data_IF_015324581849
#
_entry.id   IF_015324581849
#
_cell.length_a   1.000
_cell.length_b   1.000
_cell.length_c   1.000
_cell.angle_alpha   90.00
_cell.angle_beta   90.00
_cell.angle_gamma   90.00
#
_symmetry.space_group_name_H-M   'P 1'
#
loop_
_entity.id
_entity.type
_entity.pdbx_description
1 polymer ?
#
# COMPACT_ATOMS: atom_id res chain seq x y z
N UNK A 1 27.30 -1.79 47.38
CA UNK A 1 26.14 -2.15 48.82
C UNK A 1 24.89 -1.65 47.43
N UNK A 2 24.29 -2.19 46.37
CA UNK A 2 23.02 -1.85 45.18
C UNK A 2 22.55 -0.10 46.18
N UNK A 3 22.16 -0.05 47.56
CA UNK A 3 21.34 1.07 48.08
C UNK A 3 22.49 2.06 47.99
N UNK A 4 23.63 1.38 48.21
CA UNK A 4 24.76 2.88 48.60
C UNK A 4 25.02 3.68 47.53
N UNK A 5 24.94 3.11 46.31
CA UNK A 5 25.20 3.48 45.20
C UNK A 5 24.38 4.42 44.53
N UNK A 6 22.97 4.54 44.93
CA UNK A 6 21.38 5.23 44.24
C UNK A 6 22.18 6.24 43.77
N UNK A 7 23.11 7.53 43.78
CA UNK A 7 23.80 8.64 43.26
C UNK A 7 24.55 8.25 42.20
N UNK A 8 24.90 7.49 42.29
CA UNK A 8 26.41 6.94 41.40
C UNK A 8 25.03 6.37 39.98
N UNK A 9 24.09 5.99 40.03
CA UNK A 9 22.62 5.26 39.41
C UNK A 9 22.02 5.94 38.56
N UNK A 10 22.08 7.59 39.83
CA UNK A 10 21.11 8.71 38.90
C UNK A 10 21.90 9.29 38.47
N UNK A 11 23.45 9.49 38.94
CA UNK A 11 24.18 10.01 38.03
C UNK A 11 24.56 9.53 36.09
N UNK A 12 24.72 8.42 36.25
CA UNK A 12 24.43 7.32 34.80
C UNK A 12 23.28 7.55 33.70
N UNK A 13 22.15 7.41 34.79
CA UNK A 13 20.90 8.00 33.93
C UNK A 13 20.67 9.30 33.50
N UNK A 14 21.57 10.60 34.37
CA UNK A 14 21.32 11.81 33.51
C UNK A 14 22.52 11.80 32.79
N UNK A 15 23.30 11.28 32.27
CA UNK A 15 24.37 11.11 31.28
C UNK A 15 23.73 10.37 30.06
N UNK A 16 23.04 9.27 30.98
CA UNK A 16 22.44 8.87 29.11
C UNK A 16 21.60 9.46 28.57
N UNK A 17 20.29 10.40 29.07
CA UNK A 17 19.69 11.32 29.22
C UNK A 17 20.11 12.57 28.40
N UNK A 18 20.86 12.62 28.67
CA UNK A 18 21.56 14.25 28.08
C UNK A 18 21.64 13.86 26.73
N UNK A 19 21.03 15.30 26.09
CA UNK A 19 20.85 15.85 24.82
C UNK A 19 19.48 15.14 24.80
N UNK A 20 18.37 14.67 25.39
CA UNK A 20 16.72 14.27 25.43
C UNK A 20 15.98 15.65 25.51
N UNK A 21 15.21 15.94 25.40
CA UNK A 21 13.94 16.48 25.60
C UNK A 21 12.84 15.60 26.16
N UNK A 22 12.87 15.40 27.37
CA UNK A 22 11.51 14.47 27.76
C UNK A 22 10.67 15.27 28.99
N UNK A 23 9.67 14.61 28.71
CA UNK A 23 8.62 15.35 29.62
C UNK A 23 8.08 13.95 30.71
N UNK A 24 8.16 12.65 29.80
CA UNK A 24 7.80 11.44 31.27
C UNK A 24 8.97 10.50 31.05
N UNK A 25 9.52 10.07 32.25
CA UNK A 25 10.98 8.90 32.53
C UNK A 25 10.36 7.63 32.99
N UNK A 26 10.12 6.54 32.69
CA UNK A 26 9.88 5.30 33.67
C UNK A 26 11.50 4.67 33.83
N UNK A 27 11.54 4.39 34.88
CA UNK A 27 12.87 3.60 36.01
C UNK A 27 12.90 2.04 35.75
N UNK A 28 13.31 1.10 35.04
CA UNK A 28 12.78 -0.12 35.30
C UNK A 28 14.44 -0.87 35.71
N UNK A 29 14.38 -1.83 36.62
CA UNK A 29 15.81 -2.23 36.80
C UNK A 29 15.52 -3.64 36.46
N UNK A 30 17.13 -4.15 35.93
CA UNK A 30 16.79 -5.23 35.09
C UNK A 30 17.76 -6.67 36.67
N UNK A 31 16.90 -7.01 37.33
CA UNK A 31 17.98 -8.23 38.21
C UNK A 31 18.17 -9.67 37.75
N UNK A 32 19.21 -10.16 38.03
CA UNK A 32 18.84 -11.78 37.75
C UNK A 32 17.80 -12.40 38.98
N UNK A 33 17.53 -13.60 38.41
CA UNK A 33 16.36 -14.40 38.43
C UNK A 33 16.94 -15.17 40.00
N UNK A 34 18.28 -15.57 39.94
CA UNK A 34 18.53 -16.16 41.79
C UNK A 34 18.33 -15.18 42.89
N UNK A 35 18.83 -13.56 42.28
CA UNK A 35 19.06 -12.82 43.45
C UNK A 35 17.36 -12.56 44.02
N UNK A 36 15.99 -12.29 43.04
CA UNK A 36 14.55 -12.18 43.29
C UNK A 36 14.56 -13.46 44.09
N UNK A 37 14.75 -14.53 43.24
CA UNK A 37 14.03 -15.71 43.79
C UNK A 37 14.80 -15.88 45.63
N UNK A 38 16.03 -15.70 45.75
CA UNK A 38 16.86 -15.56 47.15
C UNK A 38 15.96 -14.19 48.35
N UNK A 39 16.00 -13.57 47.59
CA UNK A 39 15.13 -12.40 48.30
C UNK A 39 13.52 -12.88 49.02
N UNK A 40 12.91 -13.54 48.14
CA UNK A 40 11.87 -14.04 48.47
C UNK A 40 11.70 -15.36 48.98
N UNK A 41 12.87 -15.61 48.89
CA UNK A 41 12.64 -17.15 50.14
C UNK A 41 13.28 -16.13 51.39
N UNK A 42 14.05 -15.24 51.26
CA UNK A 42 14.24 -14.56 52.70
C UNK A 42 12.88 -14.53 53.64
N UNK A 43 11.80 -13.39 52.43
CA UNK A 43 11.14 -12.85 53.14
C UNK A 43 9.76 -13.86 53.50
N UNK A 44 9.87 -14.94 52.94
CA UNK A 44 8.97 -16.20 53.41
C UNK A 44 9.49 -16.58 54.40
N UNK A 45 10.67 -17.20 54.81
CA UNK A 45 11.14 -17.62 55.73
C UNK A 45 11.22 -16.93 56.86
N UNK A 46 11.33 -15.60 56.94
CA UNK A 46 10.55 -14.57 58.11
C UNK A 46 9.33 -14.08 58.39
N UNK A 47 8.53 -14.46 57.65
CA UNK A 47 7.33 -13.98 57.22
C UNK A 47 6.81 -12.54 57.07
N UNK A 48 7.78 -11.98 56.30
CA UNK A 48 7.92 -10.41 56.14
C UNK A 48 6.81 -10.32 54.25
N UNK A 49 6.16 -10.69 54.72
CA UNK A 49 5.55 -10.32 53.47
C UNK A 49 4.74 -9.21 53.18
N UNK A 50 5.12 -8.44 54.09
CA UNK A 50 4.64 -6.82 54.03
C UNK A 50 5.93 -6.12 53.93
N UNK A 51 6.84 -6.76 53.64
CA UNK A 51 8.36 -5.57 53.30
C UNK A 51 8.38 -5.43 51.97
N UNK A 52 8.60 -4.14 51.34
CA UNK A 52 9.33 -4.02 49.87
C UNK A 52 10.35 -4.95 49.42
N UNK A 53 9.69 -5.63 47.90
CA UNK A 53 10.30 -6.07 47.25
C UNK A 53 11.74 -5.39 46.99
N UNK A 54 12.71 -6.57 46.09
CA UNK A 54 14.06 -5.58 46.50
C UNK A 54 14.22 -4.76 45.14
N UNK A 55 13.41 -5.01 43.93
CA UNK A 55 13.21 -4.34 42.89
C UNK A 55 12.49 -2.48 43.25
N UNK A 56 10.99 -2.89 43.60
CA UNK A 56 10.37 -1.48 44.17
C UNK A 56 11.32 -0.80 45.02
N UNK A 57 12.11 -1.42 45.36
CA UNK A 57 12.88 -0.32 46.78
C UNK A 57 13.76 0.33 46.21
N UNK A 58 14.55 -0.50 45.37
CA UNK A 58 15.36 0.28 44.31
C UNK A 58 14.79 1.57 43.38
N UNK A 59 14.01 0.89 42.36
CA UNK A 59 13.41 1.80 41.80
C UNK A 59 13.08 2.83 42.33
N UNK A 60 12.09 2.61 43.27
CA UNK A 60 11.61 4.11 44.23
C UNK A 60 13.05 5.12 45.15
N UNK A 61 13.57 4.45 45.54
CA UNK A 61 14.67 5.51 45.64
C UNK A 61 15.44 6.34 44.63
N UNK A 62 15.56 5.41 43.58
CA UNK A 62 16.22 5.96 42.45
C UNK A 62 15.05 7.20 41.99
N UNK A 63 14.51 6.59 41.73
CA UNK A 63 13.07 7.55 41.15
C UNK A 63 12.87 9.20 41.78
N UNK A 64 12.63 8.77 43.41
CA UNK A 64 12.90 9.85 43.88
C UNK A 64 13.98 10.91 43.83
N UNK A 65 15.68 10.44 43.93
CA UNK A 65 16.26 10.92 43.64
C UNK A 65 16.32 11.62 42.11
N UNK A 66 16.26 11.34 41.08
CA UNK A 66 16.35 12.17 39.88
C UNK A 66 14.67 12.80 40.24
N UNK A 67 13.75 12.71 40.63
CA UNK A 67 12.60 13.87 40.52
C UNK A 67 13.12 14.94 41.24
N UNK A 68 14.43 14.69 42.31
CA UNK A 68 14.87 15.93 42.99
C UNK A 68 15.95 16.97 41.89
N UNK A 69 16.39 16.03 41.37
CA UNK A 69 17.19 16.44 40.08
C UNK A 69 17.32 16.57 39.08
N UNK A 70 16.26 16.02 38.03
CA UNK A 70 15.32 16.35 36.93
C UNK A 70 14.14 17.61 36.77
N UNK A 71 14.59 19.14 36.95
CA UNK A 71 13.58 19.87 36.39
C UNK A 71 12.29 19.56 35.65
N UNK A 72 11.20 19.35 35.69
CA UNK A 72 10.24 19.36 34.73
C UNK A 72 10.07 18.00 34.23
N UNK A 73 10.59 16.84 34.69
CA UNK A 73 10.51 15.70 34.18
C UNK A 73 9.74 14.57 34.93
N UNK A 74 8.33 14.41 34.56
CA UNK A 74 7.31 13.34 35.91
C UNK A 74 8.28 11.97 35.74
N UNK A 75 8.04 11.58 36.36
CA UNK A 75 8.34 9.64 36.84
C UNK A 75 6.94 9.28 36.27
N UNK A 76 6.88 8.46 35.59
CA UNK A 76 5.39 7.30 35.08
C UNK A 76 5.79 6.24 35.59
N UNK A 77 4.73 5.52 35.51
CA UNK A 77 4.45 3.92 35.42
C UNK A 77 3.98 3.54 34.01
N UNK A 78 3.42 4.32 33.47
CA UNK A 78 2.77 4.29 31.55
C UNK A 78 2.81 5.31 31.34
N UNK A 79 3.13 4.78 29.67
CA UNK A 79 3.12 5.86 28.57
C UNK A 79 4.62 6.71 28.80
N UNK A 80 5.33 6.29 29.32
CA UNK A 80 6.77 6.73 28.94
C UNK A 80 7.23 7.76 27.94
N UNK A 81 7.98 8.64 28.04
CA UNK A 81 8.61 9.11 26.60
C UNK A 81 9.98 7.93 26.60
N UNK A 82 10.35 7.81 27.67
CA UNK A 82 11.91 6.98 27.46
C UNK A 82 11.96 6.11 28.73
N UNK A 83 11.66 4.74 28.77
CA UNK A 83 12.15 4.04 29.78
C UNK A 83 13.81 3.61 29.70
N UNK A 84 14.72 3.90 31.33
CA UNK A 84 15.75 3.78 31.43
C UNK A 84 15.44 2.26 31.96
N UNK A 85 16.64 1.40 31.54
CA UNK A 85 16.22 -0.02 32.21
C UNK A 85 18.14 -0.42 32.58
N UNK A 86 17.95 0.05 34.25
CA UNK A 86 19.73 -0.50 35.01
C UNK A 86 19.66 -2.21 35.29
N UNK A 87 20.72 -2.31 34.48
CA UNK A 87 21.22 -4.01 35.00
C UNK A 87 22.39 -3.73 35.79
N UNK A 88 21.58 -4.09 36.76
CA UNK A 88 22.25 -4.29 38.18
C UNK A 88 23.30 -4.78 38.73
N UNK A 89 24.11 -5.83 37.75
CA UNK A 89 24.86 -6.77 38.06
C UNK A 89 25.91 -6.08 37.01
N UNK A 90 25.82 -4.97 35.60
CA UNK A 90 26.94 -4.29 34.78
C UNK A 90 27.05 -3.05 35.47
N UNK A 91 26.09 -2.24 36.16
CA UNK A 91 25.68 -0.79 36.66
C UNK A 91 25.93 0.07 34.90
N UNK A 92 25.22 -0.60 34.02
CA UNK A 92 24.76 -0.18 32.42
C UNK A 92 23.27 0.46 32.93
N UNK A 93 22.69 1.33 31.88
CA UNK A 93 21.76 2.12 31.35
C UNK A 93 21.32 1.90 30.20
N UNK A 94 20.31 0.98 29.54
CA UNK A 94 19.69 1.15 28.34
C UNK A 94 18.57 2.18 28.28
N UNK A 95 18.45 2.69 27.11
CA UNK A 95 17.56 3.73 26.85
C UNK A 95 16.42 3.05 25.94
N UNK A 96 14.93 2.86 26.26
CA UNK A 96 14.73 2.27 25.55
C UNK A 96 13.65 3.75 25.20
N UNK A 97 13.57 4.28 24.22
CA UNK A 97 13.20 5.38 24.07
C UNK A 97 11.94 5.06 22.61
N UNK A 98 10.29 5.89 23.63
CA UNK A 98 9.59 5.41 22.53
C UNK A 98 9.21 6.29 21.44
N UNK A 99 8.33 5.63 20.33
CA UNK A 99 8.17 6.33 19.04
C UNK A 99 7.40 7.70 18.85
N UNK A 100 7.40 8.55 18.78
CA UNK A 100 6.32 9.70 18.49
C UNK A 100 5.63 9.59 17.25
N UNK A 101 4.42 9.79 17.18
CA UNK A 101 3.23 9.67 16.48
C UNK A 101 2.71 10.96 16.06
N UNK A 102 2.57 11.27 14.60
CA UNK A 102 2.07 12.42 13.85
C UNK A 102 0.90 11.97 12.79
N UNK A 103 -0.64 12.39 13.03
CA UNK A 103 -1.53 12.18 12.13
C UNK A 103 -1.47 13.69 11.53
N UNK A 104 -1.95 13.28 10.36
CA UNK A 104 -2.17 14.55 8.89
C UNK A 104 -3.05 13.82 7.82
N UNK A 105 -3.19 14.54 7.13
CA UNK A 105 -3.62 14.13 5.83
C UNK A 105 -2.66 14.54 4.86
N UNK A 106 -2.81 13.89 3.56
CA UNK A 106 -1.69 14.02 2.88
C UNK A 106 -2.97 14.38 1.04
N UNK A 107 -2.41 15.24 0.55
CA UNK A 107 -2.75 15.42 -0.87
C UNK A 107 -1.67 15.11 -1.85
N UNK A 108 -1.67 14.18 -2.90
CA UNK A 108 -0.54 13.95 -3.76
C UNK A 108 -1.08 14.39 -5.22
N UNK A 109 -0.29 15.43 -5.74
CA UNK A 109 -0.78 16.51 -6.90
C UNK A 109 0.05 15.45 -7.90
N UNK A 110 1.23 14.96 -7.73
CA UNK A 110 1.92 14.28 -8.92
C UNK A 110 1.39 13.06 -9.03
N UNK A 111 1.81 12.75 -10.13
CA UNK A 111 1.62 11.23 -10.72
C UNK A 111 3.32 10.47 -10.95
N UNK A 112 3.49 9.51 -10.39
CA UNK A 112 4.85 9.27 -10.97
C UNK A 112 5.67 8.53 -9.67
N UNK A 113 4.63 9.51 -8.45
CA UNK A 113 5.45 9.21 -6.99
C UNK A 113 5.18 8.28 -6.21
N UNK A 114 5.52 6.72 -5.86
CA UNK A 114 4.73 5.81 -5.11
C UNK A 114 4.36 6.32 -2.88
N UNK A 115 3.60 5.88 -2.62
CA UNK A 115 3.06 6.34 -1.07
C UNK A 115 4.23 6.04 -0.40
N UNK A 116 5.18 5.05 -0.92
CA UNK A 116 6.06 4.56 0.86
C UNK A 116 6.95 4.25 -0.48
N UNK A 117 8.55 4.21 0.33
CA UNK A 117 9.74 3.95 -0.66
C UNK A 117 9.91 2.43 -1.15
N UNK A 118 10.30 2.49 -1.94
CA UNK A 118 10.55 0.81 -2.48
C UNK A 118 11.70 0.93 -2.77
N UNK A 119 12.61 -0.18 -2.27
CA UNK A 119 14.13 -0.59 -2.30
C UNK A 119 14.27 -1.33 -4.06
N UNK A 120 15.65 -0.66 -4.34
CA UNK A 120 15.82 -1.38 -5.86
C UNK A 120 15.54 -3.06 -5.69
N UNK A 121 15.33 -3.31 -6.96
CA UNK A 121 14.49 -4.98 -7.15
C UNK A 121 16.06 -5.25 -7.23
N UNK A 122 17.07 -4.76 -7.65
CA UNK A 122 18.18 -5.24 -8.13
C UNK A 122 19.26 -5.04 -6.83
N UNK A 123 19.62 -4.36 -6.29
CA UNK A 123 20.49 -4.39 -4.82
C UNK A 123 20.04 -4.49 -3.29
N UNK A 124 18.06 -4.70 -3.37
CA UNK A 124 17.93 -4.63 -2.09
C UNK A 124 17.56 -3.55 -1.30
N UNK A 125 18.34 -1.99 -1.70
CA UNK A 125 17.98 -1.02 -1.49
C UNK A 125 19.78 -0.84 -0.48
N UNK A 126 21.01 -1.38 -1.17
CA UNK A 126 21.88 -1.42 -0.98
C UNK A 126 22.76 -0.02 -2.11
N UNK A 127 22.05 0.11 -2.62
CA UNK A 127 23.08 1.00 -4.09
C UNK A 127 23.29 -0.16 -4.82
N UNK A 128 23.19 0.55 -6.29
CA UNK A 128 24.04 0.20 -7.20
C UNK A 128 24.32 1.01 -8.42
N UNK A 129 24.54 0.69 -9.34
CA UNK A 129 25.00 1.65 -11.06
C UNK A 129 22.94 1.66 -11.57
N UNK A 130 22.61 0.41 -11.37
CA UNK A 130 20.77 0.58 -12.35
C UNK A 130 20.13 1.82 -11.32
N UNK A 131 20.39 2.09 -9.70
CA UNK A 131 19.38 2.81 -9.12
C UNK A 131 20.24 4.33 -8.79
N UNK A 132 21.49 4.39 -9.35
CA UNK A 132 22.20 5.46 -9.41
C UNK A 132 23.09 5.40 -7.78
N UNK A 133 23.26 4.54 -7.26
CA UNK A 133 23.91 4.30 -6.03
C UNK A 133 22.54 4.67 -4.93
N UNK A 134 21.54 4.93 -5.26
CA UNK A 134 20.23 5.72 -4.54
C UNK A 134 19.79 4.54 -3.34
N UNK A 135 19.69 3.28 -3.88
CA UNK A 135 19.51 2.04 -3.24
C UNK A 135 17.85 2.27 -3.24
N UNK A 136 17.34 2.90 -4.32
CA UNK A 136 15.85 3.60 -3.71
C UNK A 136 15.45 2.96 -5.57
N UNK A 137 14.06 2.20 -5.84
CA UNK A 137 13.46 2.38 -7.04
C UNK A 137 12.76 3.38 -7.61
N UNK A 138 12.59 4.14 -7.24
CA UNK A 138 11.93 5.63 -7.20
C UNK A 138 12.82 6.58 -6.38
N UNK A 139 12.93 7.93 -7.06
CA UNK A 139 13.77 8.65 -6.32
C UNK A 139 13.47 9.73 -5.09
N UNK A 140 11.91 9.52 -5.07
CA UNK A 140 11.22 10.20 -3.75
C UNK A 140 10.22 9.22 -3.74
N UNK A 141 9.38 9.38 -2.42
CA UNK A 141 8.04 9.25 -2.38
C UNK A 141 7.00 9.80 -1.33
N UNK A 142 5.95 9.71 -1.17
CA UNK A 142 5.17 10.57 -0.01
C UNK A 142 5.13 10.62 1.27
N UNK A 143 6.09 9.29 1.82
CA UNK A 143 6.73 9.45 2.54
C UNK A 143 7.91 9.59 3.12
N UNK A 144 8.89 10.17 2.21
CA UNK A 144 9.96 10.80 2.10
C UNK A 144 10.00 12.64 2.08
N UNK A 145 8.97 12.65 1.10
CA UNK A 145 8.47 13.47 1.17
C UNK A 145 7.83 14.79 2.55
N UNK A 146 7.09 13.97 2.84
CA UNK A 146 6.62 14.37 4.96
C UNK A 146 7.46 13.73 6.07
N UNK A 147 8.49 12.58 5.88
CA UNK A 147 9.26 12.48 6.87
C UNK A 147 10.51 12.63 6.54
N UNK A 148 10.74 13.12 5.94
CA UNK A 148 12.44 13.59 6.17
C UNK A 148 12.45 15.00 6.75
N UNK A 149 11.76 16.21 6.36
CA UNK A 149 11.41 17.23 6.75
C UNK A 149 10.93 17.26 8.06
N UNK A 150 10.22 16.24 8.55
CA UNK A 150 9.22 16.13 10.26
C UNK A 150 10.72 15.43 10.92
N UNK A 151 11.42 14.31 10.45
CA UNK A 151 12.58 13.57 11.37
C UNK A 151 13.40 14.91 11.70
N UNK A 152 14.01 15.62 11.16
CA UNK A 152 14.83 16.93 11.49
C UNK A 152 14.15 17.24 12.52
N UNK A 153 12.86 17.61 12.67
CA UNK A 153 12.68 18.55 14.03
C UNK A 153 12.55 17.33 15.23
N UNK A 154 12.15 16.39 15.44
CA UNK A 154 12.31 15.16 16.48
C UNK A 154 13.58 15.04 16.47
N UNK A 155 14.65 15.23 15.61
CA UNK A 155 16.16 14.87 15.94
C UNK A 155 15.93 12.85 16.13
N UNK A 156 15.42 12.67 14.81
CA UNK A 156 15.06 11.04 14.89
C UNK A 156 15.84 10.32 14.34
N UNK A 157 15.93 8.64 14.29
CA UNK A 157 16.71 8.14 13.59
C UNK A 157 16.40 7.72 12.28
N UNK A 158 15.03 7.29 12.70
CA UNK A 158 14.41 6.79 11.21
C UNK A 158 12.49 7.12 10.78
N UNK A 159 11.93 7.19 10.12
CA UNK A 159 10.51 7.25 10.05
C UNK A 159 9.89 5.89 9.16
N UNK A 160 8.89 5.52 9.59
CA UNK A 160 7.89 4.71 8.96
C UNK A 160 6.54 5.25 8.95
N UNK A 161 6.14 4.83 7.70
CA UNK A 161 4.32 5.72 7.39
C UNK A 161 4.03 4.93 7.48
N UNK A 162 2.30 5.43 7.80
CA UNK A 162 1.21 4.56 7.91
C UNK A 162 -0.35 5.17 7.01
N UNK A 163 -0.53 4.66 5.90
CA UNK A 163 -1.83 5.29 5.61
C UNK A 163 -2.75 4.91 5.59
N UNK A 164 -4.31 5.11 5.11
CA UNK A 164 -5.85 4.42 5.42
C UNK A 164 -5.34 3.76 3.91
N UNK A 165 -4.68 3.09 4.01
CA UNK A 165 -4.85 2.23 2.31
C UNK A 165 -4.03 3.15 1.21
N UNK A 166 -3.87 2.72 -0.09
CA UNK A 166 -2.76 3.08 -1.08
C UNK A 166 -3.32 3.35 -2.30
N UNK A 167 -2.72 4.77 -2.99
CA UNK A 167 -3.15 4.50 -4.33
C UNK A 167 -1.99 3.95 -5.11
N UNK A 168 -2.60 3.77 -6.74
CA UNK A 168 -1.11 3.33 -7.52
C UNK A 168 -0.20 4.54 -7.91
N UNK A 169 0.82 4.18 -8.45
CA UNK A 169 1.97 5.40 -8.48
C UNK A 169 1.53 6.21 -9.18
N UNK A 170 0.64 6.15 -10.51
CA UNK A 170 0.49 6.86 -11.75
C UNK A 170 -1.29 7.52 -10.95
N UNK A 171 -1.57 7.63 -9.58
CA UNK A 171 -2.69 7.81 -8.93
C UNK A 171 -2.77 9.28 -8.00
N UNK A 172 -3.80 9.90 -8.74
CA UNK A 172 -3.17 11.26 -7.85
C UNK A 172 -4.16 11.22 -6.62
N UNK A 173 -4.19 12.10 -5.47
CA UNK A 173 -4.84 11.55 -3.88
C UNK A 173 -5.10 13.61 -3.93
N UNK A 174 -6.77 13.58 -4.18
CA UNK A 174 -6.94 15.23 -3.91
C UNK A 174 -7.83 15.41 -2.94
N UNK A 175 -8.95 16.25 -2.67
CA UNK A 175 -10.18 16.53 -1.96
C UNK A 175 -9.05 16.82 -0.70
N UNK A 176 -10.02 15.92 0.24
CA UNK A 176 -9.57 16.22 2.18
C UNK A 176 -8.20 15.52 1.97
N UNK A 177 -7.55 14.66 1.07
CA UNK A 177 -6.25 14.00 0.87
C UNK A 177 -6.70 12.58 1.66
N UNK A 178 -5.79 11.63 1.86
CA UNK A 178 -5.29 10.36 2.49
C UNK A 178 -5.02 10.49 4.44
N UNK A 179 -6.06 10.38 5.01
CA UNK A 179 -5.30 10.17 6.28
C UNK A 179 -4.27 9.06 6.27
N UNK A 180 -3.14 9.81 7.46
CA UNK A 180 -1.94 8.69 7.34
C UNK A 180 -1.41 8.91 9.20
N UNK A 181 -0.75 8.14 9.73
CA UNK A 181 0.17 8.14 10.92
C UNK A 181 1.62 8.16 10.69
N UNK A 182 2.60 9.23 10.75
CA UNK A 182 3.82 8.88 10.41
C UNK A 182 4.60 8.54 12.08
N UNK A 183 5.41 7.57 12.01
CA UNK A 183 5.97 7.00 13.38
C UNK A 183 7.41 7.53 13.32
N UNK A 184 7.91 8.23 13.92
CA UNK A 184 9.12 8.58 14.27
C UNK A 184 10.02 7.77 15.09
N UNK A 185 10.87 7.15 14.66
CA UNK A 185 11.70 6.15 16.32
C UNK A 185 13.02 6.60 16.36
N UNK A 186 12.99 6.32 17.38
CA UNK A 186 13.75 7.12 18.82
C UNK A 186 14.34 8.48 18.74
N UNK A 187 12.83 9.31 18.53
CA UNK A 187 13.07 10.42 18.41
C UNK A 187 13.93 11.37 19.49
N UNK A 188 14.40 12.76 19.82
CA UNK A 188 14.91 13.15 20.81
C UNK A 188 14.25 14.13 21.63
N UNK A 189 13.15 14.64 20.84
CA UNK A 189 12.37 15.48 21.27
C UNK A 189 10.57 14.98 20.97
N UNK A 190 9.88 15.29 21.75
CA UNK A 190 8.56 14.63 21.59
C UNK A 190 7.66 16.11 21.25
N UNK A 191 8.02 17.10 21.60
CA UNK A 191 7.56 18.92 21.54
C UNK A 191 7.86 19.33 20.40
N UNK A 192 6.78 19.79 19.12
CA UNK A 192 7.32 20.71 18.19
C UNK A 192 5.54 21.78 18.00
N UNK A 193 6.36 22.42 17.07
CA UNK A 193 5.09 23.24 16.58
C UNK A 193 4.09 22.30 15.54
N UNK A 194 3.80 21.76 15.52
CA UNK A 194 2.98 21.08 14.51
C UNK A 194 2.65 22.15 13.17
N UNK A 195 2.37 23.13 13.12
CA UNK A 195 2.00 24.44 12.18
C UNK A 195 3.06 24.75 11.12
N UNK A 196 4.50 25.40 12.10
CA UNK A 196 5.70 25.04 11.25
C UNK A 196 6.09 23.67 10.50
N UNK A 197 5.85 22.65 11.29
CA UNK A 197 6.26 21.37 10.46
C UNK A 197 5.24 21.08 9.40
N UNK A 198 3.77 21.91 9.11
CA UNK A 198 3.20 21.56 8.09
C UNK A 198 3.68 22.60 7.00
N UNK A 199 3.59 23.52 7.25
CA UNK A 199 4.21 24.90 6.34
C UNK A 199 5.87 24.52 5.65
N UNK A 200 6.83 23.49 6.59
CA UNK A 200 8.58 23.17 6.44
C UNK A 200 8.25 22.11 4.98
N UNK A 201 7.25 20.86 5.54
CA UNK A 201 6.98 19.88 4.50
C UNK A 201 6.35 20.35 3.41
N UNK A 202 5.56 21.08 2.93
CA UNK A 202 4.57 21.75 2.07
C UNK A 202 5.51 22.88 1.19
N UNK A 203 6.13 23.47 1.90
CA UNK A 203 7.32 23.91 1.11
C UNK A 203 8.56 23.12 0.58
N UNK A 204 8.85 22.27 1.10
CA UNK A 204 9.79 21.61 0.47
C UNK A 204 9.26 20.35 -0.56
N UNK A 205 8.33 20.31 -0.30
CA UNK A 205 7.66 19.22 -1.37
C UNK A 205 7.22 19.95 -2.64
N UNK A 206 7.20 21.20 -2.94
CA UNK A 206 7.12 21.92 -4.53
C UNK A 206 6.11 21.74 -4.74
N UNK A 207 5.14 21.62 -4.55
CA UNK A 207 3.24 21.28 -5.11
C UNK A 207 3.25 19.70 -5.13
N UNK A 208 4.49 18.61 -5.33
CA UNK A 208 4.21 17.08 -5.62
C UNK A 208 2.79 16.91 -4.33
N UNK A 209 3.01 17.28 -3.23
CA UNK A 209 2.04 16.72 -2.08
C UNK A 209 1.74 18.03 -1.36
N UNK A 210 0.80 18.33 -0.96
CA UNK A 210 0.03 19.10 0.36
C UNK A 210 -0.13 18.29 1.64
N UNK A 211 0.42 18.49 2.74
CA UNK A 211 -0.42 18.29 3.98
C UNK A 211 -1.09 18.88 4.52
N UNK A 212 -2.46 18.16 5.18
CA UNK A 212 -3.26 19.14 6.53
C UNK A 212 -3.39 18.69 7.32
N UNK A 213 -4.15 19.46 8.63
CA UNK A 213 -4.29 18.71 9.85
C UNK A 213 -3.51 17.81 10.54
N UNK A 214 -2.70 18.49 10.32
CA UNK A 214 -1.10 17.79 11.17
C UNK A 214 -1.05 17.99 12.42
N UNK A 215 -1.15 17.13 13.65
CA UNK A 215 -1.35 16.99 14.80
C UNK A 215 -0.51 15.58 15.30
N UNK A 216 -0.47 15.70 17.06
CA UNK A 216 0.07 14.54 18.04
C UNK A 216 -0.87 13.65 17.70
N UNK A 217 -0.47 12.29 17.65
CA UNK A 217 -0.89 10.97 17.45
C UNK A 217 -0.73 10.23 18.47
N UNK A 218 -1.03 8.80 18.34
CA UNK A 218 -0.75 7.61 19.11
C UNK A 218 -0.84 6.05 18.29
N UNK A 219 0.14 5.29 19.04
CA UNK A 219 -0.01 3.66 18.32
C UNK A 219 -1.42 3.34 18.30
N UNK A 220 -2.58 3.79 19.19
CA UNK A 220 -3.94 3.35 18.81
C UNK A 220 -4.29 3.67 17.92
N UNK A 221 -4.23 5.11 17.09
CA UNK A 221 -4.56 5.67 15.88
C UNK A 221 -4.03 4.88 14.41
N UNK A 222 -2.38 4.55 14.95
CA UNK A 222 -2.20 3.75 13.57
C UNK A 222 -3.12 2.43 13.45
N UNK A 223 -3.39 1.66 14.29
CA UNK A 223 -4.66 1.01 14.27
C UNK A 223 -6.06 0.99 13.58
N UNK A 224 -6.20 2.19 14.01
CA UNK A 224 -7.72 2.70 13.52
C UNK A 224 -7.67 3.28 12.30
N UNK A 225 -6.70 4.03 11.79
CA UNK A 225 -6.14 4.34 10.36
C UNK A 225 -6.38 2.98 9.31
N UNK A 226 -5.73 2.31 9.92
CA UNK A 226 -5.28 0.72 9.03
C UNK A 226 -6.30 -0.05 8.74
N UNK A 227 -7.33 -0.12 10.11
CA UNK A 227 -8.92 -0.86 10.07
C UNK A 227 -9.70 -0.60 9.46
N UNK A 228 -10.15 1.33 9.85
CA UNK A 228 -11.47 1.60 9.20
C UNK A 228 -11.58 1.25 7.67
N UNK A 229 -12.74 0.72 7.48
CA UNK A 229 -13.01 0.79 6.25
C UNK A 229 -13.68 1.83 5.77
N UNK A 230 -13.36 2.82 4.68
CA UNK A 230 -13.33 4.27 4.75
C UNK A 230 -13.88 4.06 3.02
N UNK A 231 -15.26 4.32 2.56
CA UNK A 231 -15.45 4.65 1.15
C UNK A 231 -14.94 5.32 0.77
N UNK A 232 -14.55 5.55 -0.74
CA UNK A 232 -13.88 6.54 -1.53
C UNK A 232 -14.66 6.81 -3.01
N UNK A 233 -14.53 8.36 -3.45
CA UNK A 233 -14.66 8.52 -3.64
C UNK A 233 -13.72 8.71 -5.29
N UNK A 234 -13.49 8.30 -6.66
CA UNK A 234 -12.48 8.52 -7.41
C UNK A 234 -12.79 8.97 -8.62
N UNK A 235 -12.35 9.79 -8.96
CA UNK A 235 -12.35 10.76 -10.62
C UNK A 235 -11.91 9.33 -11.63
N UNK A 236 -12.37 9.01 -12.41
CA UNK A 236 -11.86 8.06 -13.50
C UNK A 236 -11.75 8.90 -14.71
N UNK A 237 -10.58 8.44 -16.13
CA UNK A 237 -10.92 9.04 -17.62
C UNK A 237 -10.48 7.61 -17.92
N UNK A 238 -10.87 7.55 -19.39
CA UNK A 238 -10.89 6.32 -20.00
C UNK A 238 -11.30 6.18 -21.65
N UNK A 239 -10.30 5.99 -22.49
CA UNK A 239 -10.69 5.95 -23.91
C UNK A 239 -11.57 4.55 -24.36
N UNK A 240 -12.23 5.09 -25.12
CA UNK A 240 -13.35 3.92 -25.77
C UNK A 240 -12.96 3.33 -26.89
N UNK A 241 -12.74 1.83 -27.39
CA UNK A 241 -12.26 1.94 -28.53
C UNK A 241 -13.52 0.10 -28.71
N UNK A 242 -13.08 0.12 -30.18
CA UNK A 242 -14.07 -0.92 -30.79
C UNK A 242 -13.52 -2.35 -30.43
N UNK A 243 -14.27 -3.14 -29.84
CA UNK A 243 -14.47 -4.49 -29.31
C UNK A 243 -14.69 -5.43 -30.53
N UNK A 244 -13.93 -6.70 -30.38
CA UNK A 244 -15.03 -7.53 -30.98
C UNK A 244 -15.55 -8.26 -30.25
N UNK A 245 -16.35 -9.23 -31.17
CA UNK A 245 -17.32 -10.19 -29.86
C UNK A 245 -16.53 -11.20 -29.43
N UNK A 246 -15.51 -11.66 -29.90
CA UNK A 246 -14.77 -12.79 -29.15
C UNK A 246 -14.28 -11.85 -27.20
N UNK A 247 -13.97 -10.70 -27.95
CA UNK A 247 -13.47 -10.03 -26.73
C UNK A 247 -14.53 -10.05 -25.28
N UNK A 248 -15.44 -9.29 -25.95
CA UNK A 248 -16.96 -9.19 -25.33
C UNK A 248 -17.26 -10.86 -24.18
N UNK A 249 -17.03 -11.67 -25.40
CA UNK A 249 -17.08 -13.07 -24.59
C UNK A 249 -16.62 -13.32 -23.43
N UNK A 250 -15.65 -13.17 -23.31
CA UNK A 250 -14.54 -12.90 -22.52
C UNK A 250 -15.08 -12.38 -21.51
N UNK A 251 -15.35 -10.61 -21.51
CA UNK A 251 -15.62 -9.88 -20.45
C UNK A 251 -17.09 -10.41 -19.80
N UNK A 252 -17.95 -11.20 -20.51
CA UNK A 252 -19.09 -11.79 -19.84
C UNK A 252 -18.93 -13.21 -19.77
N UNK A 253 -17.92 -13.51 -19.56
CA UNK A 253 -17.91 -15.33 -19.62
C UNK A 253 -17.83 -15.41 -18.17
N UNK A 254 -18.78 -16.89 -17.33
CA UNK A 254 -19.04 -16.74 -15.88
C UNK A 254 -17.93 -16.66 -15.50
N UNK A 255 -18.19 -15.56 -13.98
CA UNK A 255 -17.08 -15.72 -13.15
C UNK A 255 -17.25 -16.88 -12.03
N UNK A 256 -16.17 -17.99 -11.84
CA UNK A 256 -16.00 -19.30 -11.00
C UNK A 256 -16.42 -18.59 -9.44
N UNK A 257 -17.66 -18.63 -8.78
CA UNK A 257 -17.89 -17.90 -7.58
C UNK A 257 -17.35 -18.74 -6.53
N UNK A 258 -17.05 -20.38 -6.73
CA UNK A 258 -16.12 -21.47 -5.69
C UNK A 258 -15.13 -20.85 -4.80
N UNK A 259 -14.43 -19.34 -5.14
CA UNK A 259 -13.63 -19.12 -4.16
C UNK A 259 -14.05 -17.46 -3.47
N UNK A 260 -15.10 -17.54 -2.94
CA UNK A 260 -15.55 -16.44 -2.26
C UNK A 260 -15.08 -15.98 -1.03
N UNK A 261 -14.51 -14.69 -0.63
CA UNK A 261 -14.15 -14.29 0.65
C UNK A 261 -14.39 -14.57 1.65
N UNK A 262 -13.57 -14.67 2.70
CA UNK A 262 -13.93 -15.01 3.87
C UNK A 262 -14.56 -13.97 4.53
N UNK A 263 -14.71 -12.82 4.56
CA UNK A 263 -15.86 -12.22 4.88
C UNK A 263 -17.40 -12.30 4.91
N UNK A 264 -17.51 -13.22 3.84
CA UNK A 264 -19.13 -13.83 3.93
C UNK A 264 -19.25 -14.72 4.49
N UNK A 265 -17.92 -15.75 5.31
CA UNK A 265 -18.06 -17.08 5.21
C UNK A 265 -18.49 -16.82 7.62
N UNK A 266 -19.57 -16.58 7.54
CA UNK A 266 -20.43 -16.78 9.25
C UNK A 266 -19.38 -17.72 10.25
N UNK A 267 -19.68 -16.85 11.21
CA UNK A 267 -18.81 -17.87 12.73
C UNK A 267 -19.10 -19.51 12.67
N UNK A 268 -18.74 -20.19 11.40
CA UNK A 268 -18.95 -21.10 11.59
C UNK A 268 -17.52 -22.69 11.46
N UNK A 269 -17.85 -23.54 12.37
CA UNK A 269 -16.64 -24.40 12.38
C UNK A 269 -15.53 -24.62 11.27
N UNK A 270 -14.55 -23.98 11.37
CA UNK A 270 -13.56 -24.34 10.29
C UNK A 270 -13.57 -26.18 10.44
N UNK A 271 -13.91 -26.17 9.02
CA UNK A 271 -13.65 -27.54 8.30
C UNK A 271 -12.51 -27.52 7.77
N UNK A 272 -11.42 -28.58 8.19
CA UNK A 272 -10.16 -28.55 7.74
C UNK A 272 -10.65 -29.54 6.09
N UNK A 273 -10.02 -28.78 5.08
CA UNK A 273 -10.05 -28.71 3.53
C UNK A 273 -8.72 -30.25 3.99
N UNK A 274 -9.04 -31.95 3.48
CA UNK A 274 -8.38 -31.91 2.58
C UNK A 274 -7.63 -31.77 1.76
N UNK A 275 -6.17 -31.56 1.64
CA UNK A 275 -4.85 -31.36 0.68
C UNK A 275 -5.47 -32.19 -0.57
N UNK A 276 -6.15 -31.98 -1.69
CA UNK A 276 -5.92 -32.95 -2.78
C UNK A 276 -6.50 -31.86 -4.19
N UNK A 277 -5.72 -32.21 -5.37
CA UNK A 277 -5.72 -31.65 -6.31
C UNK A 277 -5.04 -30.20 -6.41
N UNK A 278 -3.97 -30.67 -7.14
CA UNK A 278 -2.38 -29.87 -6.62
C UNK A 278 -2.57 -29.67 -8.62
N UNK A 279 -3.32 -29.90 -9.68
CA UNK A 279 -3.12 -30.51 -11.01
C UNK A 279 -3.28 -28.72 -12.32
N UNK A 280 -4.44 -27.95 -11.36
CA UNK A 280 -4.53 -26.65 -11.98
C UNK A 280 -3.97 -25.86 -11.35
N UNK A 281 -2.73 -25.72 -12.27
CA UNK A 281 -1.66 -24.09 -11.66
C UNK A 281 -2.56 -22.82 -12.22
N UNK A 282 -3.04 -22.56 -11.67
CA UNK A 282 -4.02 -21.68 -11.63
C UNK A 282 -2.80 -20.27 -12.08
N UNK A 283 -1.57 -19.80 -12.39
CA UNK A 283 -0.41 -18.95 -12.40
C UNK A 283 -0.14 -19.09 -14.45
N UNK A 284 -0.59 -20.27 -15.06
CA UNK A 284 -0.81 -20.20 -15.91
C UNK A 284 -1.20 -19.02 -17.01
N UNK A 285 -0.63 -17.99 -17.16
CA UNK A 285 -1.34 -17.18 -18.29
C UNK A 285 -2.15 -17.84 -18.75
N UNK A 286 -3.21 -17.81 -19.95
CA UNK A 286 -3.78 -18.17 -20.81
C UNK A 286 -2.84 -17.41 -21.99
N UNK A 287 -2.56 -18.52 -23.02
CA UNK A 287 -1.59 -18.40 -23.89
C UNK A 287 -2.32 -17.08 -24.31
N UNK A 288 -2.01 -16.36 -24.96
CA UNK A 288 -2.12 -15.29 -25.63
C UNK A 288 -1.14 -15.27 -26.74
N UNK A 289 -1.99 -16.33 -27.41
CA UNK A 289 -1.87 -16.24 -29.41
C UNK A 289 -2.23 -14.93 -29.58
N UNK A 290 -0.92 -14.26 -30.03
CA UNK A 290 -0.49 -13.12 -30.63
C UNK A 290 -0.42 -13.38 -31.65
N UNK A 291 -1.21 -13.97 -32.94
CA UNK A 291 -1.06 -14.24 -33.88
C UNK A 291 -0.79 -12.84 -34.83
N UNK A 292 0.71 -13.06 -34.93
CA UNK A 292 1.35 -11.66 -35.92
C UNK A 292 0.45 -11.78 -36.85
N UNK A 293 0.22 -10.63 -37.44
CA UNK A 293 -0.70 -10.22 -38.96
C UNK A 293 0.73 -9.75 -39.89
N UNK A 294 0.77 -11.10 -41.05
CA UNK A 294 1.72 -10.92 -42.12
C UNK A 294 1.24 -9.92 -43.16
N UNK A 295 2.03 -8.99 -43.03
CA UNK A 295 1.83 -7.66 -44.05
C UNK A 295 2.97 -8.30 -45.30
N UNK A 296 1.73 -8.21 -46.61
CA UNK A 296 2.36 -8.42 -47.86
C UNK A 296 3.39 -7.67 -48.31
N UNK A 297 3.58 -6.81 -48.02
CA UNK A 297 4.96 -5.70 -48.31
C UNK A 297 6.02 -6.12 -47.63
N UNK A 298 5.86 -6.52 -46.21
CA UNK A 298 7.31 -7.35 -46.21
C UNK A 298 7.60 -8.82 -46.10
N UNK A 299 6.70 -9.17 -46.35
CA UNK A 299 6.82 -10.80 -47.06
C UNK A 299 7.29 -10.59 -48.91
N UNK A 300 7.27 -9.73 -48.99
CA UNK A 300 7.94 -9.43 -50.24
C UNK A 300 9.09 -9.12 -50.54
N UNK A 301 9.79 -8.82 -48.98
CA UNK A 301 11.14 -8.17 -48.69
C UNK A 301 12.14 -9.32 -48.53
N UNK A 302 10.94 -10.40 -47.89
CA UNK A 302 12.24 -11.58 -47.28
C UNK A 302 12.65 -12.49 -48.54
N UNK A 303 13.66 -13.11 -48.30
CA UNK A 303 14.39 -14.28 -49.46
C UNK A 303 13.45 -15.29 -49.35
N UNK A 304 13.36 -15.87 -50.86
CA UNK A 304 12.61 -17.26 -50.95
C UNK A 304 13.08 -18.69 -49.47
N UNK A 305 14.13 -18.88 -49.00
CA UNK A 305 14.19 -19.35 -48.05
C UNK A 305 13.23 -19.09 -46.60
N UNK A 306 13.25 -18.01 -46.01
CA UNK A 306 12.88 -17.22 -44.74
C UNK A 306 11.43 -17.48 -44.92
N UNK A 307 11.20 -17.43 -46.20
CA UNK A 307 9.41 -17.45 -46.24
C UNK A 307 8.94 -18.87 -46.28
N UNK A 308 9.76 -19.95 -46.67
CA UNK A 308 9.25 -21.31 -46.23
C UNK A 308 9.44 -21.56 -45.08
N UNK A 309 10.91 -21.46 -44.20
CA UNK A 309 10.12 -21.14 -42.75
C UNK A 309 9.49 -20.75 -41.82
N UNK A 310 8.58 -19.66 -42.70
CA UNK A 310 7.24 -18.83 -41.81
C UNK A 310 6.38 -20.17 -42.30
N UNK A 311 6.34 -20.52 -43.40
CA UNK A 311 5.33 -21.27 -43.91
C UNK A 311 5.15 -22.51 -42.82
N UNK A 312 6.59 -23.59 -42.56
CA UNK A 312 6.71 -24.09 -41.61
C UNK A 312 6.18 -23.84 -40.51
N UNK A 313 5.88 -22.34 -39.47
CA UNK A 313 5.98 -22.11 -38.38
C UNK A 313 4.56 -21.97 -38.47
N UNK A 314 3.73 -21.39 -39.49
CA UNK A 314 2.58 -21.16 -39.33
C UNK A 314 1.71 -22.59 -40.06
N UNK A 315 2.23 -23.35 -40.27
CA UNK A 315 1.76 -24.97 -40.68
C UNK A 315 0.69 -24.60 -42.21
N UNK A 316 1.70 -23.98 -43.18
CA UNK A 316 1.30 -23.73 -44.74
C UNK A 316 1.67 -24.63 -45.56
N UNK A 317 1.54 -24.40 -46.83
CA UNK A 317 2.08 -25.28 -47.60
C UNK A 317 3.57 -24.30 -47.91
N UNK A 318 4.68 -24.86 -48.08
CA UNK A 318 5.75 -25.17 -48.10
C UNK A 318 6.47 -25.18 -49.57
N UNK A 319 5.28 -25.48 -50.30
CA UNK A 319 5.26 -25.84 -51.93
C UNK A 319 5.21 -24.85 -53.13
N UNK A 320 6.01 -23.99 -53.82
CA UNK A 320 5.70 -23.07 -54.59
C UNK A 320 6.95 -22.08 -55.08
N UNK A 321 6.01 -21.40 -56.15
CA UNK A 321 7.06 -19.92 -56.32
C UNK A 321 6.83 -19.01 -55.69
N UNK A 322 7.80 -17.75 -55.03
CA UNK A 322 7.49 -17.08 -54.08
C UNK A 322 6.20 -16.37 -53.98
N UNK A 323 5.95 -16.23 -55.18
CA UNK A 323 4.35 -15.64 -54.71
C UNK A 323 3.17 -16.34 -54.44
N UNK A 324 3.18 -17.48 -54.29
CA UNK A 324 2.72 -18.90 -53.95
C UNK A 324 2.61 -18.75 -52.17
N UNK A 325 3.83 -18.70 -52.07
CA UNK A 325 4.41 -19.21 -50.60
C UNK A 325 3.58 -17.57 -49.79
N UNK A 326 4.04 -16.51 -50.50
CA UNK A 326 3.20 -15.31 -49.51
C UNK A 326 1.42 -15.42 -49.95
N UNK A 327 1.20 -15.64 -50.74
CA UNK A 327 -0.34 -15.78 -50.86
C UNK A 327 -0.64 -17.28 -49.62
N UNK A 328 -0.45 -18.25 -49.90
CA UNK A 328 -0.23 -18.96 -48.65
C UNK A 328 -0.22 -18.87 -46.86
N UNK A 329 0.85 -18.01 -47.11
CA UNK A 329 1.17 -17.03 -45.61
C UNK A 329 -0.13 -16.29 -44.86
N UNK A 330 -0.46 -15.44 -46.61
CA UNK A 330 -1.30 -14.00 -45.83
C UNK A 330 -2.67 -14.97 -45.94
N UNK A 331 -3.35 -16.07 -46.01
CA UNK A 331 -4.46 -16.60 -46.02
C UNK A 331 -4.36 -17.28 -44.82
N UNK A 332 -2.99 -17.71 -44.11
CA UNK A 332 -2.97 -17.72 -42.73
C UNK A 332 -3.09 -16.32 -41.75
N UNK A 333 -3.42 -15.78 -42.04
CA UNK A 333 -3.57 -14.32 -41.55
C UNK A 333 -4.93 -14.42 -40.43
N UNK A 334 -5.28 -14.77 -39.50
CA UNK A 334 -7.00 -14.18 -38.94
C UNK A 334 -7.64 -13.40 -39.93
N UNK A 335 -9.09 -14.10 -40.42
CA UNK A 335 -10.05 -13.17 -40.96
C UNK A 335 -10.18 -12.14 -40.53
N UNK A 336 -10.10 -10.96 -40.97
CA UNK A 336 -10.87 -9.44 -40.07
C UNK A 336 -11.88 -9.75 -39.19
N UNK A 337 -11.44 -10.02 -37.83
CA UNK A 337 -12.38 -10.03 -36.83
C UNK A 337 -13.79 -8.94 -36.89
N UNK A 338 -14.92 -8.94 -37.27
CA UNK A 338 -15.54 -7.77 -37.25
C UNK A 338 -15.86 -7.22 -36.07
N UNK A 339 -15.42 -6.02 -35.51
CA UNK A 339 -15.71 -5.09 -34.62
C UNK A 339 -17.28 -4.72 -34.15
N UNK A 340 -17.23 -4.33 -33.13
CA UNK A 340 -18.70 -4.15 -32.50
C UNK A 340 -19.18 -2.85 -32.72
N UNK A 341 -20.14 -2.22 -33.39
CA UNK A 341 -20.48 -0.57 -33.27
C UNK A 341 -20.00 -0.03 -31.88
N UNK A 342 -19.72 1.35 -32.07
CA UNK A 342 -19.06 2.22 -30.83
C UNK A 342 -20.40 2.42 -30.38
N UNK A 343 -20.70 2.60 -28.96
CA UNK A 343 -21.85 2.66 -28.27
C UNK A 343 -22.33 4.38 -28.39
N UNK A 344 -23.04 5.18 -28.28
CA UNK A 344 -23.51 5.84 -28.70
C UNK A 344 -23.61 7.11 -27.41
N UNK A 345 -23.25 8.35 -26.85
CA UNK A 345 -23.39 9.53 -26.24
C UNK A 345 -24.22 8.70 -24.92
N UNK A 346 -25.22 8.97 -25.02
CA UNK A 346 -26.96 8.80 -24.84
C UNK A 346 -26.60 7.18 -24.31
N UNK A 347 -26.10 6.31 -24.44
CA UNK A 347 -26.13 5.06 -24.22
C UNK A 347 -24.85 4.79 -23.28
N UNK A 348 -23.94 5.48 -23.24
CA UNK A 348 -22.49 5.64 -22.50
C UNK A 348 -23.06 6.05 -21.33
N UNK A 349 -23.90 7.50 -21.15
CA UNK A 349 -24.55 7.92 -19.75
C UNK A 349 -25.17 7.36 -19.50
N UNK A 350 -26.30 6.54 -20.09
CA UNK A 350 -27.79 5.48 -19.09
C UNK A 350 -26.66 4.69 -18.37
N UNK A 351 -25.78 3.98 -18.76
CA UNK A 351 -25.07 2.68 -18.50
C UNK A 351 -24.28 3.31 -17.15
N UNK A 352 -23.55 4.43 -17.38
CA UNK A 352 -22.57 4.80 -16.07
C UNK A 352 -24.01 5.44 -15.00
N UNK A 353 -25.32 6.49 -15.38
CA UNK A 353 -25.96 6.43 -14.13
C UNK A 353 -26.52 4.88 -13.90
N UNK A 354 -27.07 3.98 -14.74
CA UNK A 354 -27.24 2.58 -14.28
C UNK A 354 -26.39 1.84 -12.90
N UNK A 355 -24.76 2.27 -13.20
CA UNK A 355 -23.96 1.76 -12.82
C UNK A 355 -24.27 1.73 -10.81
N UNK A 356 -24.79 3.22 -10.93
CA UNK A 356 -25.17 3.37 -9.31
C UNK A 356 -25.64 2.08 -8.80
N UNK A 357 -25.57 1.75 -7.39
CA UNK A 357 -26.03 0.61 -6.47
C UNK A 357 -25.73 -0.54 -6.75
N UNK A 358 -24.59 -0.36 -7.96
CA UNK A 358 -24.73 -1.94 -8.62
C UNK A 358 -23.51 -2.49 -7.53
N UNK A 359 -23.46 -3.91 -7.74
CA UNK A 359 -23.23 -4.89 -6.65
C UNK A 359 -21.85 -5.43 -8.17
N UNK A 360 -20.73 -5.35 -7.75
CA UNK A 360 -19.22 -5.76 -8.58
C UNK A 360 -18.83 -7.47 -8.03
N UNK A 361 -18.53 -8.44 -8.40
CA UNK A 361 -17.91 -9.15 -8.19
C UNK A 361 -16.47 -8.82 -9.05
N UNK A 362 -15.39 -9.02 -8.23
CA UNK A 362 -13.98 -8.99 -8.25
C UNK A 362 -13.28 -9.70 -8.11
N UNK A 363 -12.55 -10.34 -8.93
CA UNK A 363 -11.77 -11.62 -8.65
C UNK A 363 -10.60 -10.91 -8.73
N UNK A 364 -9.27 -10.83 -7.96
CA UNK A 364 -7.74 -9.87 -7.49
C UNK A 364 -7.22 -10.24 -8.53
N UNK A 365 -7.18 -8.71 -9.09
CA UNK A 365 -6.83 -8.15 -10.90
C UNK A 365 -5.81 -9.12 -10.60
N UNK A 366 -5.09 -8.88 -12.23
CA UNK A 366 -3.88 -9.87 -12.50
C UNK A 366 -2.64 -9.46 -12.02
N UNK A 367 -2.29 -8.07 -12.11
CA UNK A 367 -1.42 -7.14 -12.09
C UNK A 367 -1.01 -6.92 -10.07
N UNK A 368 -1.83 -7.32 -9.04
CA UNK A 368 -1.74 -7.81 -7.86
C UNK A 368 -2.33 -9.57 -7.56
N UNK A 369 -2.07 -10.04 -8.70
CA UNK A 369 -1.79 -11.74 -8.31
C UNK A 369 -0.90 -11.59 -7.64
N UNK A 370 0.14 -11.94 -8.26
CA UNK A 370 1.05 -12.07 -7.40
C UNK A 370 1.63 -11.84 -6.07
N UNK A 371 1.31 -11.06 -5.42
CA UNK A 371 1.14 -10.39 -4.28
C UNK A 371 -0.37 -10.56 -3.16
N UNK A 372 -1.52 -11.00 -3.89
CA UNK A 372 -2.76 -11.14 -3.04
C UNK A 372 -3.26 -12.58 -3.54
N UNK A 373 -3.36 -13.37 -2.26
CA UNK A 373 -4.73 -14.40 -2.55
C UNK A 373 -5.10 -13.91 -3.76
N UNK A 374 -5.61 -15.33 -4.71
CA UNK A 374 -6.64 -15.08 -5.85
C UNK A 374 -8.48 -15.44 -5.43
N UNK A 375 -8.85 -14.16 -5.47
CA UNK A 375 -10.32 -14.77 -4.69
C UNK A 375 -11.06 -13.75 -5.02
N UNK A 376 -12.16 -13.76 -5.44
CA UNK A 376 -13.64 -13.10 -5.94
C UNK A 376 -13.96 -12.09 -4.92
N UNK A 377 -14.42 -11.07 -4.59
CA UNK A 377 -14.81 -9.99 -3.59
C UNK A 377 -16.25 -9.29 -4.18
N UNK A 378 -17.10 -9.54 -3.25
CA UNK A 378 -18.41 -8.22 -3.39
C UNK A 378 -17.98 -7.06 -3.04
N UNK A 379 -17.97 -6.03 -4.46
CA UNK A 379 -18.29 -4.56 -3.76
C UNK A 379 -19.30 -3.72 -4.71
N UNK A 380 -19.67 -3.11 -3.76
CA UNK A 380 -20.91 -2.00 -4.28
C UNK A 380 -20.43 -0.80 -4.90
N UNK A 381 -20.96 0.00 -5.99
CA UNK A 381 -20.62 1.31 -6.31
C UNK A 381 -21.74 1.71 -5.56
N UNK A 382 -21.34 2.74 -4.95
CA UNK A 382 -22.36 3.64 -4.29
C UNK A 382 -23.17 4.59 -4.99
N UNK A 383 -22.68 5.04 -5.70
CA UNK A 383 -23.04 6.14 -6.33
C UNK A 383 -21.67 6.68 -7.76
N UNK A 384 -22.43 6.89 -8.29
CA UNK A 384 -22.04 7.81 -9.95
C UNK A 384 -22.29 9.46 -10.20
N UNK A 385 -21.31 10.33 -10.52
CA UNK A 385 -21.79 11.93 -10.77
C UNK A 385 -20.91 11.95 -11.88
N UNK A 386 -21.41 13.03 -12.19
CA UNK A 386 -20.13 14.31 -12.95
C UNK A 386 -19.97 13.45 -14.72
N UNK A 387 -20.83 12.63 -15.22
CA UNK A 387 -20.63 12.03 -16.22
C UNK A 387 -20.31 12.48 -17.37
N UNK A 388 -19.17 12.56 -18.31
CA UNK A 388 -19.22 13.41 -19.28
C UNK A 388 -18.74 12.53 -20.94
N UNK A 389 -18.82 12.70 -21.99
CA UNK A 389 -18.17 11.92 -22.95
C UNK A 389 -18.10 13.27 -24.07
N UNK A 390 -16.55 12.94 -24.54
CA UNK A 390 -16.30 13.97 -25.59
C UNK A 390 -15.43 12.98 -26.22
N UNK A 391 -15.54 14.05 -27.57
CA UNK A 391 -15.63 13.06 -28.90
C UNK A 391 -14.48 14.03 -28.99
N UNK A 392 -12.89 14.01 -29.63
CA UNK A 392 -12.07 14.32 -30.59
C UNK A 392 -11.84 14.84 -31.91
N UNK A 393 -11.58 14.99 -32.34
CA UNK A 393 -11.79 15.94 -33.88
C UNK A 393 -10.96 14.31 -34.98
N UNK A 394 -10.59 13.40 -34.17
CA UNK A 394 -9.92 12.14 -34.82
C UNK A 394 -11.08 10.78 -34.66
N UNK A 395 -12.19 11.17 -33.60
CA UNK A 395 -13.74 10.44 -33.87
C UNK A 395 -13.34 9.68 -32.17
N UNK A 396 -12.00 9.57 -31.68
CA UNK A 396 -12.02 9.07 -30.40
C UNK A 396 -12.61 9.58 -29.15
N UNK A 397 -13.61 8.74 -28.45
CA UNK A 397 -14.41 8.72 -27.64
C UNK A 397 -13.92 8.90 -25.67
N UNK A 398 -13.91 9.86 -25.14
CA UNK A 398 -13.03 9.79 -24.19
C UNK A 398 -14.28 9.93 -22.87
N UNK A 399 -14.59 9.28 -22.29
CA UNK A 399 -15.40 9.09 -21.08
C UNK A 399 -14.66 9.90 -19.58
N UNK A 400 -15.09 10.31 -18.82
CA UNK A 400 -15.03 10.70 -17.45
C UNK A 400 -16.20 10.97 -16.52
N UNK A 401 -15.90 10.30 -15.36
CA UNK A 401 -16.70 10.51 -14.41
C UNK A 401 -16.19 10.13 -12.74
N UNK A 402 -16.83 10.46 -12.13
CA UNK A 402 -16.79 10.18 -10.82
C UNK A 402 -17.55 9.13 -9.83
N UNK A 403 -17.08 8.19 -9.14
CA UNK A 403 -17.52 7.15 -8.40
C UNK A 403 -17.18 7.20 -7.31
N UNK A 404 -18.16 6.77 -6.16
CA UNK A 404 -18.29 6.38 -5.05
C UNK A 404 -17.90 5.13 -4.69
N UNK A 405 -17.50 4.21 -4.38
CA UNK A 405 -17.14 2.78 -3.85
C UNK A 405 -16.94 2.27 -2.66
N UNK A 406 -17.38 1.07 -2.25
CA UNK A 406 -17.33 0.77 -0.73
C UNK A 406 -15.12 0.21 -0.68
N UNK A 407 -14.79 0.19 0.31
CA UNK A 407 -13.20 -0.20 0.44
C UNK A 407 -12.67 -1.42 0.11
N UNK A 408 -12.02 -0.90 -0.80
CA UNK A 408 -10.90 -1.97 -1.78
C UNK A 408 -11.79 -2.03 -3.12
N UNK A 409 -12.98 -1.83 -3.49
CA UNK A 409 -12.94 -1.80 -4.94
C UNK A 409 -12.05 -1.01 -5.81
N UNK A 410 -11.95 -2.24 -6.65
CA UNK A 410 -10.32 -2.18 -7.83
C UNK A 410 -10.89 -1.03 -9.00
N UNK A 411 -11.01 -0.14 -9.10
CA UNK A 411 -11.32 0.87 -9.72
C UNK A 411 -11.38 1.07 -11.31
N UNK A 412 -10.04 0.99 -11.74
CA UNK A 412 -9.32 0.42 -13.30
C UNK A 412 -10.63 -0.71 -13.81
N UNK A 413 -10.72 -1.80 -13.33
CA UNK A 413 -11.09 -2.88 -13.40
C UNK A 413 -12.75 -3.13 -13.88
N UNK A 414 -12.72 -2.38 -12.77
CA UNK A 414 -14.43 -1.43 -12.89
C UNK A 414 -14.74 -1.01 -14.47
N UNK A 415 -13.45 -0.43 -14.58
CA UNK A 415 -14.12 0.51 -16.30
C UNK A 415 -13.46 -0.86 -17.15
N UNK A 416 -12.46 -1.43 -17.46
CA UNK A 416 -12.16 -2.23 -18.20
C UNK A 416 -12.39 -3.85 -18.14
N UNK A 417 -12.58 -4.14 -17.14
CA UNK A 417 -13.02 -5.78 -16.63
C UNK A 417 -12.14 -6.83 -16.59
N UNK A 418 -10.66 -6.20 -16.91
CA UNK A 418 -9.64 -6.86 -16.65
C UNK A 418 -9.96 -8.41 -17.14
N UNK A 419 -10.40 -8.62 -18.40
CA UNK A 419 -10.38 -9.98 -19.26
C UNK A 419 -11.36 -10.72 -18.53
N UNK A 420 -12.43 -9.81 -18.26
CA UNK A 420 -13.94 -10.52 -17.31
C UNK A 420 -13.45 -10.62 -15.83
N UNK A 421 -12.65 -10.70 -15.26
CA UNK A 421 -12.05 -10.82 -13.75
C UNK A 421 -12.82 -10.04 -13.22
N UNK A 422 -13.66 -8.99 -13.73
CA UNK A 422 -14.58 -8.29 -12.81
C UNK A 422 -15.88 -7.90 -13.34
N UNK A 423 -17.23 -8.63 -12.92
CA UNK A 423 -18.50 -8.72 -13.33
C UNK A 423 -19.53 -7.66 -12.55
N UNK A 424 -20.28 -6.68 -12.91
CA UNK A 424 -20.28 -6.12 -14.48
C UNK A 424 -19.30 -5.40 -14.25
N UNK A 425 -18.69 -4.99 -15.56
CA UNK A 425 -17.53 -3.71 -16.23
C UNK A 425 -18.17 -2.88 -16.87
N UNK A 426 -17.87 -1.83 -17.29
CA UNK A 426 -17.98 -0.80 -17.90
C UNK A 426 -17.78 -1.26 -19.47
N UNK A 427 -16.52 -1.53 -19.52
CA UNK A 427 -16.45 -2.23 -20.75
C UNK A 427 -17.74 -3.27 -21.56
N UNK A 428 -18.11 -4.38 -20.58
CA UNK A 428 -18.89 -5.49 -20.95
C UNK A 428 -20.12 -4.93 -21.19
N UNK A 429 -20.67 -3.84 -20.06
CA UNK A 429 -22.17 -3.07 -20.48
C UNK A 429 -22.07 -2.21 -21.68
N UNK A 430 -20.90 -1.63 -22.02
CA UNK A 430 -20.90 -0.79 -23.05
C UNK A 430 -20.56 -1.51 -24.42
N UNK A 431 -20.22 -2.94 -24.61
CA UNK A 431 -19.76 -3.30 -25.16
C UNK A 431 -18.74 -3.00 -26.30
N UNK A 432 -17.60 -2.12 -25.26
CA UNK A 432 -16.49 -1.83 -25.83
C UNK A 432 -15.07 -1.99 -25.29
N UNK A 433 -14.27 -2.06 -25.78
CA UNK A 433 -12.99 -1.82 -25.12
C UNK A 433 -12.54 -0.94 -24.25
N UNK A 434 -12.58 -0.35 -22.90
CA UNK A 434 -12.19 0.46 -22.41
C UNK A 434 -10.80 0.34 -21.62
N UNK A 435 -9.78 1.95 -22.40
CA UNK A 435 -8.30 1.90 -21.61
C UNK A 435 -8.47 2.95 -20.68
N UNK A 436 -7.71 3.11 -19.52
CA UNK A 436 -7.91 3.76 -18.48
C UNK A 436 -6.67 4.62 -18.66
N UNK A 437 -7.15 5.95 -18.67
CA UNK A 437 -5.78 7.09 -19.26
C UNK A 437 -5.28 7.50 -17.72
N UNK A 438 -6.34 7.68 -16.86
CA UNK A 438 -5.98 7.93 -15.47
C UNK A 438 -6.87 8.20 -14.70
N UNK A 439 -6.41 7.86 -13.41
CA UNK A 439 -7.43 7.53 -12.02
C UNK A 439 -6.87 8.30 -10.72
N UNK A 440 -7.89 9.37 -10.90
CA UNK A 440 -7.57 10.09 -9.23
C UNK A 440 -8.79 9.53 -7.68
N UNK A 441 -7.67 9.49 -6.16
CA UNK A 441 -8.54 9.60 -5.84
C UNK A 441 -9.23 11.29 -5.39
N UNK A 442 -10.77 10.78 -5.43
CA UNK A 442 -10.97 12.69 -5.12
C UNK A 442 -11.33 12.81 -3.97
N UNK A 443 -11.81 11.81 -2.88
CA UNK A 443 -11.99 11.94 -1.40
C UNK A 443 -12.06 10.26 -0.63
N UNK A 444 -12.03 10.38 0.59
CA UNK A 444 -12.01 10.01 1.60
C UNK A 444 -12.97 9.53 2.87
N UNK A 445 -13.91 9.25 2.82
CA UNK A 445 -15.09 9.34 3.39
C UNK A 445 -14.64 8.61 4.50
N UNK A 446 -13.89 9.10 6.06
CA UNK A 446 -13.61 7.98 6.81
C UNK A 446 -13.26 9.02 8.31
N UNK A 447 -14.35 9.87 8.12
CA UNK A 447 -14.69 10.74 9.48
C UNK A 447 -15.62 10.37 10.27
#
# INVERSE_FOLDING_TARGET
NLFEEIDLLADVIEDALAGYDIQKLQIGARFPKDQIEHEEGIRKQYAAGGSDALKPSLVGKISKKLSERLDGVSIVNDKPDILALIDVLTLTVTLDVRSAYIYGRYKKHERGIPQTRWPCRACKGRGCAKCNDTGQQYPSSVQDLIGNPIIELFEGREHAFHGMGREDIDVRCLGRGRPFVLEIKEPKRWDIDYESAMQAVNERAKGSIEITDVRRSNRSEVVRVKDTPAEKSYTIRFLVEPLSQSGLDVLTAPLDLTKEDVQQRGRGRRKHRRRGDNKDNPKKPLERVEVSILDDADLKKMKKAELVELCIERKCSEKGVKAELIANLLATNPEPVEMLPLPDKTTILDIIEKLQGVNLAQRTPERVAHRRADLVRRRKVIETRDASVNINDEGKIYVEFTLRCESGTYVKETVHGDDGRTQPSIASLIKAKCTVEWLDVGDIHAD
#
